data_IF_323913761663
#
_entry.id   IF_323913761663
#
_cell.length_a   1.000
_cell.length_b   1.000
_cell.length_c   1.000
_cell.angle_alpha   90.00
_cell.angle_beta   90.00
_cell.angle_gamma   90.00
#
_symmetry.space_group_name_H-M   'P 1'
#
loop_
_entity.id
_entity.type
_entity.pdbx_description
1 polymer ?
#
# COMPACT_ATOMS: atom_id res chain seq x y z
N UNK A 1 -16.43 7.60 4.38
CA UNK A 1 -15.04 8.55 5.48
C UNK A 1 -14.21 7.75 5.59
N UNK A 2 -13.01 8.15 4.89
CA UNK A 2 -11.57 7.23 5.06
C UNK A 2 -10.95 7.68 6.23
N UNK A 3 -10.14 6.85 7.24
CA UNK A 3 -10.25 6.67 8.13
C UNK A 3 -8.72 6.73 8.41
N UNK A 4 -7.70 7.75 8.57
CA UNK A 4 -6.38 7.61 8.75
C UNK A 4 -5.58 8.55 10.17
N UNK A 5 -4.68 7.64 10.85
CA UNK A 5 -4.07 8.18 11.86
C UNK A 5 -2.87 7.55 11.63
N UNK A 6 -1.87 8.85 12.08
CA UNK A 6 -0.22 8.82 12.31
C UNK A 6 0.01 9.37 11.07
N UNK A 7 1.60 9.89 11.22
CA UNK A 7 2.41 9.74 9.95
C UNK A 7 3.47 8.73 9.32
N UNK A 8 4.20 8.59 10.87
CA UNK A 8 5.77 7.71 10.94
C UNK A 8 5.20 6.65 10.85
N UNK A 9 4.08 6.25 11.95
CA UNK A 9 3.49 4.91 12.50
C UNK A 9 1.95 5.18 12.25
N UNK A 10 1.25 4.55 10.82
CA UNK A 10 0.23 4.95 10.47
C UNK A 10 -1.07 3.47 10.46
N UNK A 11 -1.87 3.87 10.61
CA UNK A 11 -3.28 2.85 10.06
C UNK A 11 -4.29 3.88 9.68
N UNK A 12 -4.52 3.34 8.20
CA UNK A 12 -5.52 3.96 7.25
C UNK A 12 -6.72 2.74 6.74
N UNK A 13 -7.72 3.04 6.56
CA UNK A 13 -8.67 2.54 6.04
C UNK A 13 -9.65 3.27 5.03
N UNK A 14 -9.42 2.84 4.06
CA UNK A 14 -10.49 2.70 2.78
C UNK A 14 -11.83 2.19 2.37
N UNK A 15 -12.95 2.88 2.11
CA UNK A 15 -13.82 2.27 2.38
C UNK A 15 -15.00 2.88 1.16
N UNK A 16 -15.50 2.10 -0.06
CA UNK A 16 -16.02 2.35 -1.37
C UNK A 16 -17.60 2.38 -1.14
N UNK A 17 -18.32 2.91 -0.86
CA UNK A 17 -19.67 3.18 -0.89
C UNK A 17 -20.85 3.27 -2.10
N UNK A 18 -22.24 2.26 -2.14
CA UNK A 18 -22.74 2.42 -2.97
C UNK A 18 -24.24 2.96 -1.69
N UNK A 19 -24.19 4.36 -2.28
CA UNK A 19 -25.18 5.43 -1.47
C UNK A 19 -24.65 5.55 -0.51
N UNK A 20 -25.00 4.41 0.24
CA UNK A 20 -25.12 4.46 2.25
C UNK A 20 -24.47 2.82 2.35
N UNK A 21 -24.28 2.08 1.64
CA UNK A 21 -24.23 0.97 2.06
C UNK A 21 -22.73 0.79 1.75
N UNK A 22 -21.57 0.38 2.21
CA UNK A 22 -20.21 0.15 2.07
C UNK A 22 -20.00 -0.84 1.61
N UNK A 23 -19.49 -1.76 0.40
CA UNK A 23 -19.18 -2.17 -1.04
C UNK A 23 -18.01 -2.98 -0.83
N UNK A 24 -17.25 -2.40 0.01
CA UNK A 24 -15.47 -2.76 -0.76
C UNK A 24 -14.99 -1.75 0.64
N UNK A 25 -14.16 -2.37 1.53
CA UNK A 25 -12.85 -2.02 2.30
C UNK A 25 -11.29 -2.49 2.18
N UNK A 26 -10.99 -1.55 2.39
CA UNK A 26 -9.17 -1.96 2.47
C UNK A 26 -8.55 -0.90 3.83
N UNK A 27 -7.99 -1.61 4.74
CA UNK A 27 -6.90 -1.55 5.83
C UNK A 27 -5.32 -1.36 5.58
N UNK A 28 -5.19 -0.70 5.82
CA UNK A 28 -3.73 -0.32 5.79
C UNK A 28 -2.93 -0.14 7.55
N UNK A 29 -1.79 -0.97 7.81
CA UNK A 29 -0.90 -0.40 8.67
C UNK A 29 0.54 -0.59 8.06
N UNK A 30 1.22 0.59 8.47
CA UNK A 30 2.68 0.64 8.15
C UNK A 30 3.26 1.80 8.75
N UNK A 31 4.77 1.29 8.19
CA UNK A 31 5.89 2.63 9.02
C UNK A 31 6.82 2.95 8.55
N UNK A 32 7.23 3.89 8.83
CA UNK A 32 8.81 4.68 8.02
C UNK A 32 9.48 4.41 8.91
N UNK A 33 10.75 3.73 8.56
CA UNK A 33 11.74 3.27 9.43
C UNK A 33 12.72 4.29 9.17
N UNK A 34 12.94 4.53 7.88
CA UNK A 34 14.17 5.69 7.65
C UNK A 34 14.25 7.39 8.02
N UNK A 35 14.94 8.10 8.12
CA UNK A 35 14.71 9.67 8.53
C UNK A 35 14.42 10.19 7.38
N UNK A 36 14.02 9.94 5.94
CA UNK A 36 14.52 10.25 4.51
C UNK A 36 13.43 9.45 3.82
N UNK A 37 11.84 9.55 3.93
CA UNK A 37 11.29 8.96 3.32
C UNK A 37 11.03 9.20 1.93
N UNK A 38 11.64 8.55 1.17
CA UNK A 38 11.60 8.67 -0.66
C UNK A 38 9.93 9.35 -0.88
N UNK A 39 9.50 10.38 -0.83
CA UNK A 39 8.00 10.47 -1.16
C UNK A 39 7.57 10.22 -3.38
N UNK A 40 8.77 10.74 -3.70
CA UNK A 40 8.88 10.91 -5.08
C UNK A 40 8.83 9.72 -6.17
N UNK A 41 9.92 8.40 -5.36
CA UNK A 41 10.38 7.34 -5.71
C UNK A 41 9.05 6.25 -5.35
N UNK A 42 8.12 6.58 -3.99
CA UNK A 42 7.05 5.80 -3.66
C UNK A 42 5.81 5.98 -4.76
N UNK A 43 6.06 7.33 -5.03
CA UNK A 43 5.04 7.68 -6.02
C UNK A 43 5.19 6.85 -7.69
N UNK A 44 6.35 7.22 -7.88
CA UNK A 44 6.66 6.21 -8.82
C UNK A 44 6.49 5.02 -9.27
N UNK A 45 6.92 4.59 -7.89
CA UNK A 45 6.66 3.31 -7.89
C UNK A 45 5.22 2.63 -7.85
N UNK A 46 4.41 3.91 -7.14
CA UNK A 46 3.06 2.90 -7.26
C UNK A 46 1.93 3.17 -8.80
N UNK A 47 2.73 4.17 -8.81
CA UNK A 47 2.16 4.39 -10.62
C UNK A 47 2.56 3.66 -11.88
N UNK A 48 3.74 2.58 -11.64
CA UNK A 48 4.29 1.80 -12.80
C UNK A 48 3.62 1.16 -12.01
N UNK A 49 3.04 0.32 -11.36
CA UNK A 49 1.68 -0.92 -11.46
C UNK A 49 0.70 -0.91 -12.42
N UNK A 50 0.25 -2.41 -12.26
CA UNK A 50 -0.79 -2.37 -13.88
C UNK A 50 -1.97 -2.27 -12.66
N UNK A 51 -3.28 -1.84 -13.52
CA UNK A 51 -4.35 -1.55 -12.92
C UNK A 51 -5.34 -3.03 -12.84
N UNK A 52 -4.76 -4.21 -13.02
CA UNK A 52 -5.31 -5.33 -12.61
C UNK A 52 -5.39 -5.56 -11.26
N UNK A 53 -4.95 -5.47 -10.05
CA UNK A 53 -5.21 -5.80 -9.20
C UNK A 53 -5.90 -4.40 -8.09
N UNK A 54 -6.58 -4.66 -7.21
CA UNK A 54 -6.79 -3.93 -6.13
C UNK A 54 -5.95 -2.60 -5.33
N UNK A 55 -4.75 -3.21 -5.29
CA UNK A 55 -3.63 -2.99 -4.62
C UNK A 55 -3.14 -1.81 -6.12
N UNK A 56 -2.07 -0.54 -5.70
CA UNK A 56 -1.39 0.11 -6.14
C UNK A 56 0.04 -0.75 -6.31
N UNK A 57 0.61 0.09 -7.25
CA UNK A 57 2.44 -0.71 -7.44
C UNK A 57 2.51 -1.30 -8.22
N UNK A 58 3.99 -1.56 -9.06
CA UNK A 58 4.22 -2.89 -9.64
C UNK A 58 4.46 -4.18 -8.23
N UNK A 59 4.71 -5.16 -8.67
CA UNK A 59 5.18 -6.26 -7.84
C UNK A 59 6.61 -5.69 -7.52
N UNK A 60 7.70 -5.23 -8.20
CA UNK A 60 8.73 -4.52 -8.21
C UNK A 60 9.15 -3.29 -8.98
N UNK A 61 10.05 -2.57 -8.17
CA UNK A 61 10.14 -1.37 -8.69
C UNK A 61 11.33 -0.50 -8.45
N UNK A 62 12.79 -0.26 -9.75
CA UNK A 62 13.83 0.27 -8.84
C UNK A 62 14.42 1.44 -9.70
N UNK A 63 14.58 2.13 -8.62
CA UNK A 63 15.71 3.83 -9.04
C UNK A 63 16.69 3.82 -8.48
N UNK A 64 17.70 4.31 -8.75
CA UNK A 64 18.83 5.14 -7.96
C UNK A 64 18.89 4.43 -6.47
N UNK A 65 19.33 3.32 -6.69
CA UNK A 65 19.42 2.28 -5.54
C UNK A 65 18.20 2.05 -4.39
N UNK A 66 17.38 3.07 -4.82
CA UNK A 66 15.57 2.51 -4.09
C UNK A 66 15.10 0.51 -4.81
N UNK A 67 14.12 0.32 -3.94
CA UNK A 67 13.69 -0.49 -4.38
C UNK A 67 12.38 -0.79 -3.30
N UNK A 68 11.08 -0.92 -4.17
CA UNK A 68 9.55 -1.42 -3.87
C UNK A 68 9.74 -2.59 -4.28
N UNK A 69 8.95 -2.94 -3.39
CA UNK A 69 8.30 -4.64 -3.31
C UNK A 69 6.93 -4.41 -2.95
N UNK A 70 6.34 -4.96 -3.60
CA UNK A 70 4.72 -5.77 -3.27
C UNK A 70 4.11 -6.95 -3.57
N UNK A 71 4.02 -7.67 -2.35
CA UNK A 71 3.84 -8.95 -3.02
C UNK A 71 2.03 -8.98 -2.09
N UNK A 72 1.21 -9.07 -2.68
CA UNK A 72 -0.31 -9.54 -2.59
C UNK A 72 -0.65 -11.06 -2.71
N UNK A 73 -1.41 -11.80 -2.18
CA UNK A 73 -2.73 -12.67 -2.30
C UNK A 73 -3.95 -12.62 -2.24
N UNK A 74 -4.54 -13.67 -3.22
CA UNK A 74 -6.45 -13.12 -3.13
C UNK A 74 -7.09 -12.19 -4.30
N UNK A 75 -7.45 -12.15 -4.29
CA UNK A 75 -8.78 -11.26 -5.29
C UNK A 75 -9.12 -10.09 -4.88
N UNK A 76 -9.79 -9.23 -5.70
CA UNK A 76 -10.67 -8.07 -5.27
C UNK A 76 -11.87 -8.20 -4.11
N UNK A 77 -12.11 -9.63 -4.18
CA UNK A 77 -12.94 -9.67 -3.21
C UNK A 77 -12.33 -10.36 -1.57
N UNK A 78 -11.44 -10.62 -1.80
CA UNK A 78 -10.77 -10.96 -0.74
C UNK A 78 -9.24 -11.24 -0.68
N UNK A 79 -8.47 -9.92 -0.35
CA UNK A 79 -6.88 -10.09 -0.40
C UNK A 79 -6.16 -9.48 0.74
N UNK A 80 -5.12 -9.77 0.84
CA UNK A 80 -3.96 -9.11 1.94
C UNK A 80 -2.36 -9.47 1.21
N UNK A 81 -1.73 -8.43 1.41
CA UNK A 81 -0.23 -7.94 0.61
C UNK A 81 0.55 -7.05 1.92
N UNK A 82 1.64 -7.06 1.60
CA UNK A 82 2.54 -6.42 2.17
C UNK A 82 3.62 -5.84 1.01
N UNK A 83 3.88 -4.30 1.42
CA UNK A 83 4.68 -3.33 0.60
C UNK A 83 6.07 -3.17 1.44
N UNK A 84 7.16 -3.30 0.94
CA UNK A 84 8.22 -2.51 1.42
C UNK A 84 8.54 -1.61 0.33
N UNK A 85 9.80 -0.97 1.04
CA UNK A 85 10.94 0.06 0.42
C UNK A 85 12.07 0.33 0.97
N UNK A 86 13.04 -0.50 0.20
CA UNK A 86 14.38 -0.37 0.70
C UNK A 86 15.45 0.43 -0.29
N UNK A 87 16.61 0.88 0.36
CA UNK A 87 18.05 1.59 0.39
C UNK A 87 18.91 0.95 0.63
N UNK A 88 19.67 0.72 -0.71
CA UNK A 88 20.76 -0.16 -0.35
C UNK A 88 20.50 -0.85 1.03
N UNK A 89 19.88 -1.99 0.27
CA UNK A 89 19.08 -3.37 1.47
C UNK A 89 19.12 -2.36 2.53
N UNK A 90 18.82 -1.76 3.17
CA UNK A 90 18.27 -0.96 4.48
C UNK A 90 16.85 -0.86 4.36
N UNK A 91 15.96 -1.61 4.96
CA UNK A 91 14.25 -1.51 4.92
C UNK A 91 14.18 -0.32 5.32
N UNK A 92 13.28 0.59 4.97
CA UNK A 92 12.87 2.13 4.62
C UNK A 92 11.75 2.52 5.27
N UNK A 93 10.97 1.48 4.39
CA UNK A 93 9.19 1.70 5.30
C UNK A 93 8.51 0.28 5.00
N UNK A 94 7.16 -0.30 5.42
CA UNK A 94 6.36 -1.28 5.74
C UNK A 94 5.93 -0.91 5.82
N UNK A 95 4.05 -1.57 4.82
CA UNK A 95 2.98 -1.26 5.08
C UNK A 95 2.43 -2.84 4.72
N UNK A 96 1.58 -3.43 5.58
CA UNK A 96 0.66 -4.69 5.50
C UNK A 96 -0.87 -3.97 5.24
N UNK A 97 -1.28 -4.65 4.35
CA UNK A 97 -2.67 -4.01 3.79
C UNK A 97 -3.61 -5.33 3.70
N UNK A 98 -4.64 -4.97 3.89
CA UNK A 98 -5.64 -6.10 3.41
C UNK A 98 -7.25 -5.56 3.05
N UNK A 99 -8.36 -6.23 2.29
CA UNK A 99 -9.10 -6.01 2.10
C UNK A 99 -9.93 -6.82 1.35
N UNK A 100 -11.41 -6.41 0.84
CA UNK A 100 -12.28 -6.85 0.10
C UNK A 100 -13.37 -6.65 -0.01
N UNK A 101 -14.35 -7.41 -0.37
CA UNK A 101 -16.34 -7.06 -0.74
C UNK A 101 -16.77 -7.13 1.08
N UNK A 102 -17.22 -6.13 1.07
CA UNK A 102 -18.41 -6.35 2.22
C UNK A 102 -19.89 -6.70 1.93
N UNK A 103 -20.43 -7.50 2.32
CA UNK A 103 -21.93 -8.03 2.28
C UNK A 103 -22.92 -7.60 3.66
#
# INVERSE_FOLDING_TARGET
MDTCFGTEQFTRQEVLWEKKTPIWAANYVGRILGKDFPADFFREALLAGCCRFPYRGAEQYEKGGWIYKCAAKGDPDWFYGYEEILYRDLLMYECAFHGGQLR
#
